data_IF_741998850601
#
_entry.id   IF_741998850601
#
_cell.length_a   1.000
_cell.length_b   1.000
_cell.length_c   1.000
_cell.angle_alpha   90.00
_cell.angle_beta   90.00
_cell.angle_gamma   90.00
#
_symmetry.space_group_name_H-M   'P 1'
#
loop_
_entity.id
_entity.type
_entity.pdbx_description
1 polymer ?
#
# COMPACT_ATOMS: atom_id res chain seq x y z
N UNK A 1 -5.29 2.21 7.62
CA UNK A 1 -5.64 2.19 9.32
C UNK A 1 -5.21 3.33 10.00
N UNK A 2 -4.07 3.17 10.49
CA UNK A 2 -3.41 4.77 11.15
C UNK A 2 -3.79 6.22 11.13
N UNK A 3 -3.57 6.86 9.65
CA UNK A 3 -4.35 7.97 8.84
C UNK A 3 -5.77 7.99 9.69
N UNK A 4 -6.72 7.30 9.52
CA UNK A 4 -7.76 7.60 9.60
C UNK A 4 -8.73 7.53 11.20
N UNK A 5 -8.04 6.36 11.93
CA UNK A 5 -8.31 5.74 13.36
C UNK A 5 -7.52 6.41 14.49
N UNK A 6 -6.58 6.48 14.28
CA UNK A 6 -5.36 7.05 15.07
C UNK A 6 -5.29 8.94 15.14
N UNK A 7 -6.11 9.53 14.18
CA UNK A 7 -5.79 11.28 14.29
C UNK A 7 -6.14 11.72 15.52
N UNK A 8 -6.62 11.27 16.34
CA UNK A 8 -6.74 11.97 17.81
C UNK A 8 -5.00 11.93 18.38
N UNK A 9 -4.37 11.33 18.00
CA UNK A 9 -3.24 11.14 18.27
C UNK A 9 -1.91 12.15 17.68
N UNK A 10 -2.73 13.37 17.78
CA UNK A 10 -1.39 14.26 16.70
C UNK A 10 -0.42 14.88 17.34
N UNK A 11 1.21 14.86 17.46
CA UNK A 11 1.51 14.89 15.89
C UNK A 11 1.27 12.95 15.16
N UNK A 12 1.65 12.59 17.02
CA UNK A 12 2.04 10.83 16.63
C UNK A 12 1.39 10.26 15.38
N UNK A 13 0.30 10.25 15.51
CA UNK A 13 -0.25 9.29 13.98
C UNK A 13 0.42 9.47 12.37
N UNK A 14 0.82 10.58 12.48
CA UNK A 14 1.08 11.11 11.23
C UNK A 14 3.03 10.79 10.87
N UNK A 15 3.78 10.62 12.32
CA UNK A 15 4.90 10.02 12.35
C UNK A 15 4.98 8.40 11.63
N UNK A 16 3.62 7.95 12.56
CA UNK A 16 3.90 6.16 12.58
C UNK A 16 3.34 5.99 11.10
N UNK A 17 2.56 6.72 10.20
CA UNK A 17 1.87 6.68 9.21
C UNK A 17 3.05 6.53 8.09
N UNK A 18 3.90 8.07 8.32
CA UNK A 18 5.38 8.15 7.38
C UNK A 18 5.83 7.03 7.73
N UNK A 19 6.55 6.26 8.59
CA UNK A 19 7.17 5.29 8.74
C UNK A 19 6.99 3.64 8.50
N UNK A 20 5.63 3.54 8.44
CA UNK A 20 5.26 2.40 7.57
C UNK A 20 4.87 2.38 6.92
N UNK A 21 4.61 3.79 5.81
CA UNK A 21 4.50 4.21 4.09
C UNK A 21 6.03 4.32 3.50
N UNK A 22 6.89 4.52 4.60
CA UNK A 22 8.17 4.67 3.90
C UNK A 22 9.04 3.12 3.91
N UNK A 23 8.99 2.51 4.75
CA UNK A 23 9.31 1.70 4.94
C UNK A 23 8.44 0.57 3.80
N UNK A 24 7.38 0.36 3.45
CA UNK A 24 7.19 -0.65 2.95
C UNK A 24 7.55 0.41 1.73
N UNK A 25 7.50 1.67 0.82
CA UNK A 25 8.04 1.94 -0.31
C UNK A 25 9.56 1.78 -0.47
N UNK A 26 10.14 1.65 0.64
CA UNK A 26 11.36 1.32 0.15
C UNK A 26 11.61 -0.25 0.04
N UNK A 27 10.69 -1.23 0.85
CA UNK A 27 10.91 -2.76 0.51
C UNK A 27 10.27 -2.85 -1.02
N UNK A 28 9.09 -2.09 -1.31
CA UNK A 28 8.71 -1.83 -2.80
C UNK A 28 9.51 -1.71 -3.78
N UNK A 29 10.30 -0.80 -3.54
CA UNK A 29 11.67 -0.35 -4.90
C UNK A 29 12.44 -1.98 -4.49
N UNK A 30 12.79 -2.18 -3.54
CA UNK A 30 13.79 -3.48 -3.49
C UNK A 30 13.33 -4.73 -4.39
N UNK A 31 12.25 -4.66 -3.87
CA UNK A 31 11.41 -5.69 -4.87
C UNK A 31 11.44 -5.96 -6.39
N UNK A 32 11.15 -3.97 -7.04
CA UNK A 32 11.00 -3.74 -8.03
C UNK A 32 12.79 -4.12 -9.00
N UNK A 33 13.41 -3.57 -8.37
CA UNK A 33 14.90 -3.85 -8.55
C UNK A 33 15.57 -5.03 -8.28
N UNK A 34 14.73 -6.13 -7.83
CA UNK A 34 15.49 -7.63 -7.83
C UNK A 34 14.32 -7.86 -8.52
N UNK A 35 13.09 -7.76 -9.12
CA UNK A 35 12.55 -8.71 -10.25
C UNK A 35 13.17 -8.29 -11.57
N UNK A 36 13.59 -6.73 -11.98
CA UNK A 36 14.39 -6.44 -13.05
C UNK A 36 15.81 -7.46 -13.21
N UNK A 37 16.41 -7.54 -12.03
CA UNK A 37 17.89 -8.00 -11.94
C UNK A 37 17.75 -9.22 -12.06
N UNK A 38 16.39 -10.47 -11.59
CA UNK A 38 16.23 -11.49 -12.29
C UNK A 38 15.97 -11.32 -13.74
N UNK A 39 15.28 -10.92 -14.33
CA UNK A 39 14.09 -10.91 -15.59
C UNK A 39 15.29 -11.53 -16.67
N UNK A 40 16.52 -11.21 -16.28
CA UNK A 40 17.88 -11.49 -17.37
C UNK A 40 18.09 -12.71 -16.91
N UNK A 41 18.12 -13.47 -15.51
CA UNK A 41 18.81 -14.32 -15.23
C UNK A 41 18.16 -15.95 -15.49
N UNK A 42 16.79 -15.67 -14.82
CA UNK A 42 16.01 -16.88 -14.63
C UNK A 42 14.99 -16.86 -15.97
N UNK A 43 14.91 -16.11 -17.22
CA UNK A 43 14.23 -16.45 -18.32
C UNK A 43 12.28 -16.61 -17.83
N UNK A 44 11.96 -16.34 -17.11
CA UNK A 44 10.28 -16.08 -16.40
C UNK A 44 9.87 -15.62 -17.39
N UNK A 45 8.52 -15.72 -18.20
CA UNK A 45 7.53 -14.99 -18.57
C UNK A 45 6.64 -14.32 -17.47
N UNK A 46 6.91 -13.58 -17.11
CA UNK A 46 5.81 -12.50 -16.10
C UNK A 46 5.14 -11.19 -16.15
N UNK A 47 5.54 -10.93 -17.84
CA UNK A 47 5.22 -10.05 -18.23
C UNK A 47 3.81 -9.06 -17.34
N UNK A 48 2.79 -9.83 -17.33
CA UNK A 48 1.50 -8.75 -16.76
C UNK A 48 1.87 -9.01 -15.49
N UNK A 49 2.94 -9.56 -14.79
CA UNK A 49 2.78 -8.89 -13.40
C UNK A 49 3.77 -7.98 -12.95
N UNK A 50 5.47 -7.84 -13.93
CA UNK A 50 6.15 -7.25 -14.03
C UNK A 50 5.26 -5.49 -14.29
N UNK A 51 4.13 -6.16 -15.26
CA UNK A 51 3.76 -4.41 -15.52
C UNK A 51 2.49 -3.97 -14.41
N UNK A 52 2.04 -4.87 -13.79
CA UNK A 52 1.44 -4.32 -12.66
C UNK A 52 2.39 -4.28 -11.53
N UNK A 53 3.11 -4.45 -11.42
CA UNK A 53 4.54 -3.98 -10.39
C UNK A 53 5.11 -2.93 -10.60
N UNK A 54 5.17 -2.54 -11.33
CA UNK A 54 5.81 -1.13 -12.28
C UNK A 54 4.49 -0.17 -12.30
N UNK A 55 3.43 -0.62 -12.45
CA UNK A 55 2.34 0.41 -11.74
C UNK A 55 1.79 0.67 -10.67
N UNK A 56 2.40 -0.36 -10.29
CA UNK A 56 1.86 0.02 -8.26
C UNK A 56 3.06 0.86 -8.11
N UNK A 57 4.66 0.76 -8.56
CA UNK A 57 5.39 1.61 -8.23
C UNK A 57 5.31 2.82 -8.37
N UNK A 58 5.47 3.41 -9.74
CA UNK A 58 4.53 4.97 -9.91
C UNK A 58 3.42 5.45 -8.74
N UNK A 59 2.32 4.38 -8.56
CA UNK A 59 1.55 4.88 -7.89
C UNK A 59 1.96 5.44 -6.58
N UNK A 60 3.08 4.31 -6.34
CA UNK A 60 3.79 4.33 -4.87
C UNK A 60 4.71 5.92 -5.07
N UNK A 61 5.07 6.00 -6.04
CA UNK A 61 6.03 7.63 -5.79
C UNK A 61 5.34 8.54 -6.31
N UNK A 62 3.37 8.72 -6.74
CA UNK A 62 2.93 9.49 -6.67
C UNK A 62 2.86 9.89 -5.09
N UNK A 63 2.33 8.44 -4.06
CA UNK A 63 2.29 8.65 -2.71
C UNK A 63 3.34 9.52 -1.99
N UNK A 64 4.55 9.34 -2.38
CA UNK A 64 5.66 10.00 -1.86
C UNK A 64 5.93 11.53 -2.14
N UNK A 65 5.21 11.55 -3.35
CA UNK A 65 5.37 13.28 -3.97
C UNK A 65 4.65 13.91 -3.02
N UNK A 66 3.25 13.55 -2.71
CA UNK A 66 1.95 13.52 -2.10
C UNK A 66 2.50 14.50 -0.53
N UNK A 67 3.41 13.87 0.05
CA UNK A 67 4.24 14.18 1.24
C UNK A 67 4.95 15.59 1.01
N UNK A 68 5.56 15.43 -0.29
CA UNK A 68 6.45 16.92 -0.70
C UNK A 68 5.60 17.94 -0.67
N UNK A 69 4.62 17.57 -1.58
CA UNK A 69 3.49 18.76 -1.82
C UNK A 69 2.20 19.03 -0.99
N UNK A 70 2.33 18.09 0.35
CA UNK A 70 1.18 18.33 1.33
C UNK A 70 1.16 20.12 1.85
N UNK A 71 -0.29 20.05 1.50
CA UNK A 71 -0.96 21.68 1.95
C UNK A 71 -1.29 21.67 2.80
N UNK A 72 -1.19 23.07 3.58
CA UNK A 72 -0.86 23.90 4.87
C UNK A 72 -2.53 23.09 5.31
N UNK A 73 -2.64 22.92 6.29
CA UNK A 73 -4.35 22.24 6.96
C UNK A 73 -5.33 23.59 6.84
N UNK A 74 -5.09 25.00 6.71
CA UNK A 74 -5.75 25.79 6.28
C UNK A 74 -6.36 26.08 4.66
N UNK A 75 -5.39 25.73 3.91
CA UNK A 75 -5.58 25.82 3.04
C UNK A 75 -6.90 24.95 1.70
N UNK A 76 -7.28 25.92 1.03
CA UNK A 76 -8.52 25.03 0.49
C UNK A 76 -7.84 24.07 -0.67
N UNK A 77 -6.46 24.39 -0.85
CA UNK A 77 -6.36 23.00 -1.72
C UNK A 77 -6.30 21.43 -0.64
N UNK A 78 -6.00 21.79 0.49
CA UNK A 78 -5.79 20.40 1.03
C UNK A 78 -7.16 19.56 0.93
N UNK A 79 -7.88 19.74 0.69
CA UNK A 79 -9.21 19.23 0.32
C UNK A 79 -9.22 17.86 -1.11
N UNK A 80 -8.54 19.19 -2.03
CA UNK A 80 -8.51 18.19 -3.37
C UNK A 80 -7.16 17.19 -3.19
N UNK A 81 -6.26 17.69 -2.52
CA UNK A 81 -4.88 16.92 -2.15
C UNK A 81 -4.95 15.49 -1.50
N UNK A 82 -6.19 15.81 -0.59
CA UNK A 82 -6.80 14.78 0.14
C UNK A 82 -7.60 13.45 -0.41
N UNK A 83 -8.10 14.09 -1.46
CA UNK A 83 -8.75 13.35 -2.30
C UNK A 83 -8.09 12.54 -2.91
N UNK A 84 -7.26 13.28 -3.86
CA UNK A 84 -6.10 12.06 -4.62
C UNK A 84 -5.44 11.44 -4.11
N UNK A 85 -4.56 12.05 -2.41
CA UNK A 85 -3.47 11.20 -1.35
C UNK A 85 -4.54 9.70 -1.33
N UNK A 86 -5.62 9.96 -1.02
CA UNK A 86 -6.59 8.80 -0.34
C UNK A 86 -7.01 8.10 -1.57
N UNK A 87 -7.50 8.21 -2.97
CA UNK A 87 -8.18 7.28 -3.86
C UNK A 87 -6.65 6.96 -4.53
N UNK A 88 -5.75 7.63 -4.92
CA UNK A 88 -4.45 6.81 -5.35
C UNK A 88 -3.88 5.70 -4.30
N UNK A 89 -3.86 5.90 -2.59
CA UNK A 89 -3.28 4.97 -1.93
C UNK A 89 -4.10 4.03 -1.93
N UNK A 90 -5.52 4.17 -2.23
CA UNK A 90 -6.71 2.92 -2.02
C UNK A 90 -6.48 1.92 -3.26
N UNK A 91 -6.07 2.50 -5.19
CA UNK A 91 -5.75 2.12 -5.85
C UNK A 91 -4.36 1.14 -6.39
N UNK A 92 -3.75 1.63 -5.45
CA UNK A 92 -2.54 0.80 -5.15
C UNK A 92 -2.38 -0.44 -4.28
N UNK A 93 -3.24 0.12 -2.97
CA UNK A 93 -3.56 -1.24 -2.59
C UNK A 93 -4.28 -2.39 -2.58
N UNK A 94 -4.92 -2.53 -4.06
CA UNK A 94 -6.24 -3.10 -4.27
C UNK A 94 -5.19 -4.10 -5.57
N UNK A 95 -4.08 -2.65 -6.21
CA UNK A 95 -3.95 -3.45 -7.22
C UNK A 95 -2.46 -4.60 -6.48
N UNK A 96 -1.80 -3.82 -5.41
CA UNK A 96 -0.99 -4.80 -4.91
C UNK A 96 -1.29 -5.98 -4.04
N UNK A 97 -2.60 -6.07 -4.08
CA UNK A 97 -3.02 -7.24 -3.06
C UNK A 97 -3.29 -8.11 -4.64
N UNK A 98 -4.01 -7.62 -5.37
CA UNK A 98 -3.74 -8.89 -6.62
C UNK A 98 -2.70 -8.81 -7.37
N UNK A 99 -1.40 -8.09 -7.55
CA UNK A 99 -0.26 -8.44 -7.60
C UNK A 99 0.10 -9.33 -7.07
N UNK A 100 0.50 -9.42 -5.98
CA UNK A 100 1.50 -10.86 -5.04
C UNK A 100 0.48 -11.84 -5.35
N UNK A 101 -1.24 -11.99 -5.04
CA UNK A 101 -1.53 -13.23 -5.20
C UNK A 101 -1.26 -13.97 -6.46
N UNK A 102 -1.32 -12.59 -7.67
CA UNK A 102 -0.96 -13.42 -8.85
C UNK A 102 0.72 -13.78 -9.18
N UNK A 103 1.31 -13.03 -8.53
CA UNK A 103 3.22 -13.78 -8.31
C UNK A 103 3.21 -14.72 -7.51
N UNK A 104 2.72 -15.50 -6.49
CA UNK A 104 2.63 -16.42 -5.90
C UNK A 104 2.11 -17.57 -6.65
N UNK A 105 1.12 -17.00 -7.91
CA UNK A 105 0.60 -18.10 -8.88
C UNK A 105 1.42 -18.11 -9.63
N UNK A 106 2.21 -17.64 -10.40
CA UNK A 106 3.11 -17.30 -11.03
C UNK A 106 4.51 -18.27 -11.02
N UNK A 107 4.40 -18.05 -8.85
CA UNK A 107 5.89 -18.48 -8.83
C UNK A 107 5.66 -19.96 -8.63
N UNK A 108 4.88 -20.66 -9.14
CA UNK A 108 4.71 -22.57 -8.82
C UNK A 108 4.32 -22.59 -7.25
N UNK A 109 4.06 -21.15 -6.32
CA UNK A 109 4.20 -21.66 -5.05
C UNK A 109 2.53 -21.76 -4.48
N UNK A 110 2.39 -23.06 -3.33
CA UNK A 110 1.23 -23.94 -3.27
C UNK A 110 0.56 -22.98 -2.38
N UNK A 111 -0.60 -23.51 -2.27
CA UNK A 111 -1.31 -23.21 -1.68
C UNK A 111 -1.65 -22.50 0.07
N UNK A 112 -0.70 -22.80 0.72
CA UNK A 112 0.37 -22.69 1.68
C UNK A 112 0.58 -20.62 1.78
N UNK A 113 1.12 -20.48 1.09
CA UNK A 113 1.77 -18.72 0.62
C UNK A 113 0.55 -18.06 0.67
N UNK A 114 -0.17 -18.29 -0.52
CA UNK A 114 -1.86 -17.91 -0.83
C UNK A 114 -2.48 -17.48 0.46
N UNK A 115 -2.70 -18.51 1.52
CA UNK A 115 -3.18 -19.09 2.46
C UNK A 115 -2.83 -18.03 3.59
N UNK A 116 -1.10 -18.06 3.77
CA UNK A 116 -0.41 -17.23 4.68
C UNK A 116 -0.95 -15.73 4.28
N UNK A 117 -0.68 -15.57 3.00
CA UNK A 117 -1.24 -14.31 2.98
C UNK A 117 -2.76 -13.46 2.62
N UNK A 118 -3.91 -14.49 2.68
CA UNK A 118 -4.87 -14.60 2.62
C UNK A 118 -5.12 -14.25 4.36
N UNK A 119 -4.76 -14.70 5.10
CA UNK A 119 -5.08 -14.67 6.75
C UNK A 119 -4.33 -13.59 7.12
N UNK A 120 -3.13 -12.78 6.97
CA UNK A 120 -2.62 -11.13 7.32
C UNK A 120 -3.96 -10.62 6.16
N UNK A 121 -3.99 -10.54 5.27
CA UNK A 121 -5.56 -9.93 4.94
C UNK A 121 -6.31 -9.89 5.77
N UNK A 122 -7.59 -10.94 5.91
CA UNK A 122 -8.42 -11.05 6.91
C UNK A 122 -8.22 -10.64 8.57
N UNK A 123 -6.58 -10.65 8.89
CA UNK A 123 -6.49 -9.98 9.79
C UNK A 123 -6.49 -8.41 10.21
N UNK A 124 -6.29 -7.79 8.95
CA UNK A 124 -6.14 -6.40 9.06
C UNK A 124 -7.91 -5.51 8.46
N UNK A 125 -8.24 -6.51 7.69
CA UNK A 125 -9.67 -6.22 7.62
C UNK A 125 -10.42 -6.42 8.72
N UNK A 126 -9.98 -7.67 9.50
CA UNK A 126 -10.58 -7.71 10.79
C UNK A 126 -10.64 -6.46 11.58
N UNK A 127 -9.09 -6.44 12.02
CA UNK A 127 -8.57 -4.73 12.58
C UNK A 127 -9.20 -3.32 11.92
N UNK A 128 -9.75 -3.46 10.65
CA UNK A 128 -10.10 -2.06 10.33
C UNK A 128 -11.62 -2.23 10.68
N UNK A 129 -12.49 -3.23 10.57
CA UNK A 129 -13.94 -3.56 11.01
C UNK A 129 -14.14 -2.73 12.44
N UNK A 130 -13.14 -3.78 13.54
CA UNK A 130 -13.59 -3.65 14.90
C UNK A 130 -12.92 -1.75 15.44
N UNK A 131 -12.16 -1.42 14.40
CA UNK A 131 -11.32 0.28 15.05
C UNK A 131 -12.90 1.32 14.08
N UNK A 132 -13.57 0.79 13.12
CA UNK A 132 -14.65 1.62 12.44
C UNK A 132 -16.23 1.36 13.43
N UNK A 133 -16.25 0.17 13.86
CA UNK A 133 -16.99 -0.09 14.91
C UNK A 133 -17.09 1.31 16.01
N UNK A 134 -15.44 0.90 16.58
CA UNK A 134 -15.34 1.78 18.01
C UNK A 134 -15.51 3.33 17.81
N UNK A 135 -14.81 3.70 16.10
CA UNK A 135 -15.55 5.12 15.60
C UNK A 135 -16.82 5.48 15.91
N UNK A 136 -18.15 4.61 15.33
CA UNK A 136 -19.55 4.74 15.23
C UNK A 136 -19.40 4.59 16.76
N UNK A 137 -19.09 3.84 17.48
CA UNK A 137 -19.64 4.04 19.27
C UNK A 137 -19.33 5.15 20.02
N UNK A 138 -17.80 5.95 19.36
CA UNK A 138 -17.70 7.49 20.01
C UNK A 138 -18.42 8.62 19.65
N UNK A 139 -19.77 8.74 18.40
CA UNK A 139 -20.34 9.46 17.90
C UNK A 139 -21.26 9.41 18.64
#
# INVERSE_FOLDING_TARGET
>A
MVARYFREWDPLWFYVHTAIQSSAFVLGLIGIITGLVLEDRIGANVSTHKGLGIFIFVLGCLQVMAVLARPDISSKVRKYWNWYHHNVGRILFIFAVANIFYGIQLGGEGTGWKAGYGVVLALLVISGIALEIRVFMRK
#
